data_IF_241167344410
#
_entry.id   IF_241167344410
#
_cell.length_a   1.000
_cell.length_b   1.000
_cell.length_c   1.000
_cell.angle_alpha   90.00
_cell.angle_beta   90.00
_cell.angle_gamma   90.00
#
_symmetry.space_group_name_H-M   'P 1'
#
loop_
_entity.id
_entity.type
_entity.pdbx_description
1 polymer ?
#
# COMPACT_ATOMS: atom_id res chain seq x y z
N UNK A 1 13.42 10.17 7.95
CA UNK A 1 14.08 8.69 8.95
C UNK A 1 15.49 9.42 9.25
N UNK A 2 15.44 8.44 11.36
CA UNK A 2 16.48 8.57 11.61
C UNK A 2 17.85 7.63 11.55
N UNK A 3 18.79 8.12 10.91
CA UNK A 3 19.67 6.62 10.84
C UNK A 3 20.87 6.95 11.70
N UNK A 4 21.24 5.99 12.97
CA UNK A 4 22.13 6.32 14.05
C UNK A 4 23.59 5.07 13.41
N UNK A 5 24.48 5.26 12.86
CA UNK A 5 25.68 4.39 12.50
C UNK A 5 26.88 4.26 14.06
N UNK A 6 26.62 3.76 15.26
CA UNK A 6 27.76 3.85 15.86
C UNK A 6 27.05 5.59 16.34
N UNK A 7 28.39 5.77 17.34
CA UNK A 7 27.81 6.89 18.23
C UNK A 7 28.71 8.25 17.57
N UNK A 8 29.13 8.36 16.51
CA UNK A 8 29.43 9.22 15.81
C UNK A 8 29.00 9.95 14.52
N UNK A 9 27.70 9.19 13.96
CA UNK A 9 27.56 9.08 12.37
C UNK A 9 25.63 8.67 12.52
N UNK A 10 25.24 10.07 12.68
CA UNK A 10 23.87 10.12 12.96
C UNK A 10 23.30 10.86 11.37
N UNK A 11 22.70 9.85 10.40
CA UNK A 11 22.12 11.09 9.18
C UNK A 11 20.53 10.81 9.46
N UNK A 12 19.42 11.91 8.99
CA UNK A 12 18.57 12.51 8.79
C UNK A 12 18.37 12.41 7.64
N UNK A 13 17.11 11.60 7.36
CA UNK A 13 15.92 11.87 5.67
C UNK A 13 14.46 12.55 5.93
N UNK A 14 15.61 13.91 5.23
CA UNK A 14 13.91 14.62 5.28
C UNK A 14 13.68 15.16 3.51
N UNK A 15 12.45 15.12 3.23
CA UNK A 15 11.78 15.37 2.02
C UNK A 15 12.99 14.64 0.61
N UNK A 16 13.07 13.29 1.02
CA UNK A 16 13.84 12.50 0.73
C UNK A 16 15.18 12.98 0.26
N UNK A 17 15.71 13.21 0.88
CA UNK A 17 17.56 13.78 0.84
C UNK A 17 17.82 13.37 2.08
N UNK A 18 19.38 12.96 2.41
CA UNK A 18 20.08 12.64 3.50
C UNK A 18 21.09 13.41 4.10
N UNK A 19 21.50 13.88 5.02
CA UNK A 19 21.91 14.73 5.79
C UNK A 19 22.75 14.12 6.90
N UNK A 20 24.19 14.52 7.18
CA UNK A 20 24.82 14.34 8.24
C UNK A 20 24.59 14.88 9.32
N UNK A 21 23.91 14.88 10.93
CA UNK A 21 23.61 15.75 11.86
C UNK A 21 24.99 15.74 12.49
N UNK A 22 24.88 17.22 13.08
CA UNK A 22 25.85 17.43 14.31
C UNK A 22 25.80 16.99 15.39
N UNK A 23 24.75 16.13 15.26
CA UNK A 23 24.13 15.15 16.77
C UNK A 23 25.12 14.27 16.58
N UNK A 24 25.88 13.61 17.99
CA UNK A 24 26.46 12.60 17.93
C UNK A 24 26.72 12.13 19.69
N UNK A 25 26.60 10.51 19.83
CA UNK A 25 26.26 10.28 21.18
C UNK A 25 27.70 10.09 22.06
N UNK A 26 27.65 10.27 23.16
CA UNK A 26 29.61 10.92 24.27
C UNK A 26 29.95 9.62 23.76
N UNK A 27 28.85 8.82 23.98
CA UNK A 27 29.78 7.26 24.29
C UNK A 27 29.14 5.81 23.65
N UNK A 28 29.41 4.71 23.44
CA UNK A 28 28.07 3.63 23.23
C UNK A 28 27.52 3.61 24.00
N UNK A 29 28.19 2.93 25.69
CA UNK A 29 27.43 3.25 26.60
C UNK A 29 26.15 3.78 26.49
N UNK A 30 26.10 5.45 26.57
CA UNK A 30 24.71 6.22 26.46
C UNK A 30 24.18 5.75 25.30
N UNK A 31 24.62 5.25 24.05
CA UNK A 31 23.43 4.44 22.59
C UNK A 31 22.95 3.32 23.35
N UNK A 32 23.87 2.55 23.81
CA UNK A 32 23.15 1.18 23.91
C UNK A 32 22.21 1.46 25.39
N UNK A 33 22.26 2.45 26.72
CA UNK A 33 21.21 2.99 27.36
C UNK A 33 19.68 3.00 26.74
N UNK A 34 19.93 3.98 25.65
CA UNK A 34 18.82 4.55 24.90
C UNK A 34 18.35 3.56 24.02
N UNK A 35 19.10 2.48 22.82
CA UNK A 35 18.81 1.34 22.59
C UNK A 35 17.60 0.38 23.61
N UNK A 36 18.60 0.06 25.00
CA UNK A 36 17.04 -1.00 25.83
C UNK A 36 16.25 -0.07 26.93
N UNK A 37 15.95 1.16 26.20
CA UNK A 37 14.80 2.28 27.26
C UNK A 37 14.03 2.34 25.87
N UNK A 38 14.66 1.97 24.73
CA UNK A 38 13.50 1.88 23.15
C UNK A 38 12.85 0.35 23.54
N UNK A 39 13.72 -0.97 23.20
CA UNK A 39 13.54 -1.73 23.40
C UNK A 39 12.40 -2.67 24.62
N UNK A 40 12.67 -2.09 25.76
CA UNK A 40 11.95 -2.54 27.32
C UNK A 40 10.54 -1.95 26.96
N UNK A 41 10.43 -0.48 26.76
CA UNK A 41 9.09 0.34 26.17
C UNK A 41 8.85 -0.27 25.38
N UNK A 42 9.35 -0.92 24.60
CA UNK A 42 8.25 -1.71 23.43
C UNK A 42 7.96 -3.29 23.96
N UNK A 43 8.52 -3.73 25.09
CA UNK A 43 8.24 -5.09 25.32
C UNK A 43 9.35 -6.29 24.56
N UNK A 44 10.44 -5.80 24.54
CA UNK A 44 11.28 -6.40 23.57
C UNK A 44 12.76 -6.20 24.22
N UNK A 45 13.46 -7.44 23.81
CA UNK A 45 14.69 -7.49 24.37
C UNK A 45 15.93 -7.52 23.25
N UNK A 46 17.42 -6.82 23.60
CA UNK A 46 17.93 -6.68 22.38
C UNK A 46 19.65 -7.33 23.00
N UNK A 47 20.15 -7.91 22.92
CA UNK A 47 21.56 -8.13 23.94
C UNK A 47 22.96 -9.02 22.56
N UNK A 48 23.82 -9.35 22.90
CA UNK A 48 24.45 -9.83 22.12
C UNK A 48 24.38 -11.26 21.91
N UNK A 49 23.32 -12.26 22.67
CA UNK A 49 22.71 -13.03 21.86
C UNK A 49 21.62 -13.09 21.48
N UNK A 50 20.49 -11.90 21.15
CA UNK A 50 19.61 -12.03 20.02
C UNK A 50 19.76 -10.30 20.16
N UNK A 51 20.57 -10.00 19.45
CA UNK A 51 21.70 -8.86 18.55
C UNK A 51 20.98 -8.07 17.35
N UNK A 52 19.47 -8.27 17.22
CA UNK A 52 18.91 -7.68 15.89
C UNK A 52 17.56 -7.33 16.72
N UNK A 53 16.60 -6.44 16.60
CA UNK A 53 15.30 -6.21 17.36
C UNK A 53 14.50 -5.01 16.50
N UNK A 54 13.02 -5.50 16.37
CA UNK A 54 12.11 -4.33 15.47
C UNK A 54 11.41 -3.95 16.76
N UNK A 55 11.14 -2.36 17.24
CA UNK A 55 10.38 -2.00 18.00
C UNK A 55 9.15 -0.86 17.45
N UNK A 56 8.28 -0.69 18.42
CA UNK A 56 7.33 0.54 18.02
C UNK A 56 7.56 1.31 18.91
N UNK A 57 7.52 2.46 18.62
CA UNK A 57 7.56 3.72 19.76
C UNK A 57 5.69 4.57 19.78
N UNK A 58 5.74 4.46 21.36
CA UNK A 58 4.07 5.22 21.38
C UNK A 58 3.45 6.03 20.11
N UNK A 59 4.24 6.44 19.57
CA UNK A 59 4.26 7.22 18.55
C UNK A 59 3.72 6.80 17.42
N UNK A 60 3.64 5.70 17.28
CA UNK A 60 3.71 4.52 16.06
C UNK A 60 4.97 4.38 15.30
N UNK A 61 6.48 5.53 15.43
CA UNK A 61 7.44 5.28 14.74
C UNK A 61 7.90 3.73 15.23
N UNK A 62 8.89 3.03 14.07
CA UNK A 62 9.40 1.98 13.96
C UNK A 62 10.87 2.27 14.23
N UNK A 63 11.06 1.13 15.00
CA UNK A 63 12.83 0.84 15.12
C UNK A 63 13.36 0.37 15.13
N UNK A 64 14.40 -0.19 14.16
CA UNK A 64 14.91 -1.35 14.01
C UNK A 64 16.53 -1.18 14.68
N UNK A 65 17.13 -2.05 15.59
CA UNK A 65 17.94 -2.09 16.08
C UNK A 65 18.89 -3.45 15.84
N UNK A 66 20.74 -3.30 15.58
CA UNK A 66 21.51 -4.05 15.27
C UNK A 66 22.59 -3.55 16.46
N UNK A 67 23.34 -4.74 17.00
CA UNK A 67 23.81 -4.71 18.23
C UNK A 67 24.83 -5.78 17.66
N UNK A 68 26.79 -5.20 18.47
CA UNK A 68 27.67 -6.68 18.26
C UNK A 68 26.82 -8.20 18.48
N UNK A 69 27.47 -9.08 18.08
CA UNK A 69 28.34 -8.93 17.18
C UNK A 69 28.07 -8.74 16.16
N UNK A 70 26.97 -8.31 15.09
CA UNK A 70 26.43 -8.44 14.13
C UNK A 70 26.82 -7.05 13.57
N UNK A 71 26.56 -5.67 13.67
CA UNK A 71 26.92 -4.24 13.75
C UNK A 71 28.43 -4.13 14.01
N UNK A 72 28.81 -4.50 12.79
CA UNK A 72 30.70 -4.35 13.04
C UNK A 72 31.17 -2.87 13.22
N UNK A 73 30.36 -1.87 13.35
CA UNK A 73 30.81 -0.55 13.42
C UNK A 73 30.39 0.17 14.81
N UNK A 74 29.86 -0.82 15.12
CA UNK A 74 28.81 -0.70 16.60
C UNK A 74 27.51 -0.39 16.25
N UNK A 75 26.71 -0.46 17.95
CA UNK A 75 24.96 0.03 17.95
C UNK A 75 24.70 0.38 16.36
N UNK A 76 23.60 -0.33 16.29
CA UNK A 76 23.08 0.73 15.02
C UNK A 76 21.42 1.25 15.48
N UNK A 77 20.74 1.99 15.25
CA UNK A 77 19.50 2.25 15.03
C UNK A 77 18.83 3.14 14.32
N UNK A 78 17.99 2.56 13.52
CA UNK A 78 17.53 3.49 12.28
C UNK A 78 15.97 3.53 13.30
N UNK A 79 15.59 5.12 12.84
CA UNK A 79 14.34 5.24 13.54
C UNK A 79 13.31 5.94 12.32
N UNK A 80 12.27 4.94 12.15
CA UNK A 80 11.22 5.83 10.84
C UNK A 80 10.43 6.11 11.72
N UNK A 81 10.40 7.39 11.38
CA UNK A 81 8.95 8.51 12.02
C UNK A 81 7.56 7.86 11.34
N UNK A 82 6.66 7.98 12.14
CA UNK A 82 5.32 7.59 11.64
C UNK A 82 4.48 9.19 11.28
N UNK A 83 4.17 9.58 10.57
CA UNK A 83 3.32 10.43 9.98
C UNK A 83 1.96 11.28 10.79
N UNK A 84 1.85 12.59 11.48
CA UNK A 84 1.16 12.44 12.10
C UNK A 84 -0.28 13.22 11.24
N UNK A 85 0.14 12.97 10.61
CA UNK A 85 -1.16 13.20 9.31
C UNK A 85 -1.21 12.53 7.82
N UNK A 86 -1.97 11.69 7.23
CA UNK A 86 -2.17 11.51 6.22
C UNK A 86 -1.85 12.37 5.44
N UNK A 87 -1.33 11.59 4.13
CA UNK A 87 -1.01 12.66 3.01
C UNK A 87 -2.34 12.38 2.48
N UNK A 88 -3.56 13.75 1.93
CA UNK A 88 -4.58 13.61 1.18
C UNK A 88 -4.40 13.51 -0.25
N UNK A 89 -5.23 13.42 -1.10
CA UNK A 89 -5.16 12.99 -2.32
C UNK A 89 -4.96 14.31 -3.03
N UNK A 90 -5.53 15.76 -2.27
CA UNK A 90 -5.69 17.14 -2.83
C UNK A 90 -3.91 17.44 -3.08
N UNK A 91 -3.46 17.06 -1.63
CA UNK A 91 -1.68 17.00 -1.30
C UNK A 91 -0.93 16.54 -2.67
N UNK A 92 -1.28 15.04 -2.74
CA UNK A 92 -0.66 14.87 -4.45
C UNK A 92 -1.03 15.44 -5.93
N UNK A 93 -1.69 16.13 -6.18
CA UNK A 93 -2.38 17.05 -7.20
C UNK A 93 -1.73 18.19 -6.74
N UNK A 94 -1.20 18.28 -5.58
CA UNK A 94 -0.66 19.69 -5.37
C UNK A 94 0.48 19.80 -5.83
N UNK A 95 1.33 18.46 -5.23
CA UNK A 95 2.67 17.89 -5.83
C UNK A 95 3.03 17.61 -7.21
N UNK A 96 1.98 17.39 -7.87
CA UNK A 96 1.70 17.17 -9.22
C UNK A 96 2.27 15.41 -9.37
N UNK A 97 2.05 14.52 -8.19
CA UNK A 97 2.18 13.40 -8.40
C UNK A 97 1.12 12.63 -9.21
N UNK A 98 -0.30 13.30 -9.35
CA UNK A 98 -1.10 12.82 -10.22
C UNK A 98 -2.09 13.92 -10.46
N UNK A 99 -2.28 13.69 -11.57
CA UNK A 99 -3.56 14.81 -12.30
C UNK A 99 -4.98 14.59 -11.31
N UNK A 100 -5.90 16.07 -11.53
CA UNK A 100 -7.11 15.74 -11.24
C UNK A 100 -7.69 14.75 -11.82
N UNK A 101 -7.59 14.91 -13.12
CA UNK A 101 -8.45 14.21 -13.79
C UNK A 101 -8.41 12.49 -13.64
N UNK A 102 -7.31 11.93 -13.73
CA UNK A 102 -6.75 10.81 -13.06
C UNK A 102 -7.60 10.52 -11.67
N UNK A 103 -7.37 11.47 -10.84
CA UNK A 103 -8.10 11.09 -9.70
C UNK A 103 -9.44 11.31 -9.42
N UNK A 104 -10.07 11.80 -10.29
CA UNK A 104 -11.84 12.02 -11.21
C UNK A 104 -11.78 10.32 -11.64
N UNK A 105 -11.48 9.97 -11.98
CA UNK A 105 -11.44 8.82 -12.42
C UNK A 105 -11.34 7.48 -11.31
N UNK A 106 -10.34 7.60 -10.79
CA UNK A 106 -9.83 6.73 -9.46
C UNK A 106 -10.92 6.77 -8.66
N UNK A 107 -11.27 7.80 -8.01
CA UNK A 107 -12.49 8.08 -7.14
C UNK A 107 -13.68 7.54 -7.70
N UNK A 108 -14.42 7.01 -8.95
CA UNK A 108 -15.48 6.15 -9.46
C UNK A 108 -15.01 5.16 -9.21
N UNK A 109 -13.33 4.81 -9.97
CA UNK A 109 -13.21 3.32 -9.89
C UNK A 109 -13.17 2.54 -8.13
N UNK A 110 -12.88 3.75 -7.32
CA UNK A 110 -13.10 3.11 -5.95
C UNK A 110 -14.50 3.38 -5.39
N UNK A 111 -15.34 3.93 -5.63
CA UNK A 111 -17.01 3.99 -5.32
C UNK A 111 -17.58 2.80 -6.24
N UNK A 112 -17.31 2.30 -7.33
CA UNK A 112 -17.67 0.87 -8.00
C UNK A 112 -17.02 -0.33 -7.62
N UNK A 113 -16.61 -0.35 -6.39
CA UNK A 113 -15.97 -1.68 -6.08
C UNK A 113 -14.93 -2.08 -6.87
N UNK A 114 -14.13 -1.15 -7.43
CA UNK A 114 -12.97 -2.03 -8.53
C UNK A 114 -11.53 -2.69 -7.47
N UNK A 115 -10.99 -3.94 -7.47
CA UNK A 115 -10.23 -4.13 -7.21
C UNK A 115 -8.86 -3.38 -7.37
N UNK A 116 -8.12 -2.86 -7.00
CA UNK A 116 -7.75 -1.71 -7.15
C UNK A 116 -5.81 -2.37 -6.66
N UNK A 117 -4.82 -2.41 -7.10
CA UNK A 117 -3.34 -3.18 -6.79
C UNK A 117 -2.21 -2.04 -6.77
N UNK A 118 -1.96 -1.00 -6.27
CA UNK A 118 -0.93 -0.61 -6.38
C UNK A 118 0.49 -0.93 -6.19
N UNK A 119 0.93 -0.80 -7.04
CA UNK A 119 2.82 -1.35 -7.14
C UNK A 119 3.72 -0.18 -7.37
N UNK A 120 4.68 -0.43 -7.40
CA UNK A 120 5.96 0.16 -7.28
C UNK A 120 7.19 0.25 -6.42
N UNK A 121 8.39 1.17 -6.80
CA UNK A 121 9.82 0.86 -5.90
C UNK A 121 9.56 0.86 -4.58
N UNK A 122 10.56 0.79 -3.94
CA UNK A 122 10.93 1.11 -2.78
C UNK A 122 11.09 2.78 -2.22
N UNK A 123 10.01 3.22 -1.50
CA UNK A 123 10.09 4.85 -1.27
C UNK A 123 9.52 5.59 -2.65
N UNK A 124 8.60 4.81 -3.42
CA UNK A 124 7.64 5.10 -4.30
C UNK A 124 6.23 6.00 -3.87
N UNK A 125 6.06 5.63 -2.92
CA UNK A 125 4.40 5.99 -1.98
C UNK A 125 3.56 5.16 -2.04
N UNK A 126 3.87 4.20 -2.48
CA UNK A 126 2.25 2.82 -2.56
C UNK A 126 1.55 3.23 -1.13
N UNK A 127 2.28 2.75 0.16
CA UNK A 127 0.91 3.31 1.05
C UNK A 127 0.91 4.35 1.50
N UNK A 128 1.42 5.27 1.19
CA UNK A 128 0.95 6.70 1.08
C UNK A 128 -0.21 7.04 -0.05
N UNK A 129 -0.24 6.42 -1.17
CA UNK A 129 -1.43 6.34 -2.03
C UNK A 129 -2.12 5.95 -2.11
N UNK A 130 -1.96 5.11 -1.63
CA UNK A 130 -3.24 3.83 -1.17
C UNK A 130 -4.09 3.97 0.14
N UNK A 131 -3.32 4.99 1.17
CA UNK A 131 -3.91 5.67 2.12
C UNK A 131 -4.99 6.95 1.34
N UNK A 132 -4.55 7.08 0.86
CA UNK A 132 -5.20 9.08 -0.16
C UNK A 132 -6.29 7.97 -0.80
N UNK A 133 -6.28 6.82 -1.14
CA UNK A 133 -7.40 6.76 -2.28
C UNK A 133 -8.58 6.12 -1.85
N UNK A 134 -8.28 5.44 -0.62
CA UNK A 134 -8.90 4.77 0.58
C UNK A 134 -9.96 6.11 1.00
N UNK A 135 -9.54 7.13 1.22
CA UNK A 135 -10.41 8.20 1.20
C UNK A 135 -11.42 8.43 0.53
N UNK A 136 -11.68 7.84 -0.59
CA UNK A 136 -12.69 7.68 -1.50
C UNK A 136 -13.91 6.48 -1.24
N UNK A 137 -13.41 6.24 -0.35
CA UNK A 137 -14.17 4.21 -0.20
C UNK A 137 -15.66 4.83 0.61
N UNK A 138 -16.91 4.61 0.31
CA UNK A 138 -17.49 4.67 0.71
C UNK A 138 -17.81 4.71 2.42
N UNK A 139 -18.50 5.54 3.26
CA UNK A 139 -18.13 5.90 4.69
C UNK A 139 -18.96 4.87 5.59
N UNK A 140 -19.96 4.18 4.77
CA UNK A 140 -21.65 3.36 5.74
C UNK A 140 -20.58 2.01 5.15
N UNK A 141 -19.64 1.52 4.70
CA UNK A 141 -19.12 0.24 4.20
C UNK A 141 -18.58 -0.05 5.65
N UNK A 142 -17.72 -1.47 6.00
CA UNK A 142 -17.05 -2.62 6.83
C UNK A 142 -15.94 -2.50 5.86
N UNK A 143 -14.82 -2.05 6.55
CA UNK A 143 -13.55 -2.28 6.14
C UNK A 143 -12.20 -2.21 6.85
N UNK A 144 -11.69 -3.75 6.56
CA UNK A 144 -10.63 -4.65 7.41
C UNK A 144 -9.18 -4.14 7.13
N UNK A 145 -8.14 -3.68 7.44
CA UNK A 145 -7.01 -3.39 6.89
C UNK A 145 -6.53 -4.23 7.91
N UNK A 146 -5.33 -4.68 6.54
CA UNK A 146 -4.38 -5.79 7.83
C UNK A 146 -2.97 -5.57 7.12
N UNK A 147 -2.23 -5.53 7.75
CA UNK A 147 -0.46 -4.96 7.85
C UNK A 147 0.44 -5.58 8.49
N UNK A 148 1.67 -5.40 8.22
CA UNK A 148 2.70 -6.00 8.81
C UNK A 148 2.76 -5.03 9.78
N UNK A 149 2.64 -3.79 9.53
CA UNK A 149 2.87 -2.44 10.60
C UNK A 149 1.97 -1.58 10.49
N UNK A 150 0.94 -1.46 11.21
CA UNK A 150 0.02 -0.48 10.94
C UNK A 150 0.16 1.09 10.56
N UNK A 151 0.03 1.38 9.04
CA UNK A 151 0.38 2.13 8.43
C UNK A 151 -0.37 3.25 7.82
N UNK A 152 -1.97 2.64 7.68
CA UNK A 152 -3.12 2.89 6.88
C UNK A 152 -3.77 3.98 8.07
N UNK A 153 -4.23 5.29 7.53
CA UNK A 153 -4.90 5.92 8.40
C UNK A 153 -6.34 6.67 8.01
N UNK A 154 -7.37 5.46 7.95
CA UNK A 154 -8.31 5.41 6.66
C UNK A 154 -9.37 6.62 7.52
N UNK A 155 -9.76 7.19 7.14
CA UNK A 155 -10.47 8.32 8.21
C UNK A 155 -12.15 8.14 7.84
N UNK A 156 -13.21 8.82 8.46
CA UNK A 156 -14.25 8.96 8.46
C UNK A 156 -15.02 7.23 8.12
N UNK A 157 -14.58 6.31 7.92
CA UNK A 157 -15.26 5.02 8.31
C UNK A 157 -15.40 4.63 9.87
N UNK A 158 -16.79 4.93 10.05
CA UNK A 158 -17.34 4.13 11.39
C UNK A 158 -16.98 2.81 11.54
N UNK A 159 -17.09 2.44 10.64
CA UNK A 159 -16.84 0.59 11.08
C UNK A 159 -15.83 0.11 10.61
N UNK A 160 -14.24 0.33 10.67
CA UNK A 160 -13.03 -0.12 10.69
C UNK A 160 -12.31 -0.61 11.69
N UNK A 161 -11.77 -1.89 11.16
CA UNK A 161 -11.24 -2.81 12.11
C UNK A 161 -10.00 -2.72 11.49
N UNK A 162 -8.81 -2.81 12.53
CA UNK A 162 -7.72 -2.87 12.02
C UNK A 162 -7.09 -3.68 12.52
N UNK A 163 -6.49 -4.93 11.67
CA UNK A 163 -5.33 -6.00 12.17
C UNK A 163 -4.01 -5.72 12.21
N UNK A 164 -2.75 -5.88 12.92
CA UNK A 164 -1.31 -5.74 12.70
C UNK A 164 -0.78 -7.43 12.57
N UNK A 165 0.19 -7.65 11.64
CA UNK A 165 0.34 -8.85 12.31
C UNK A 165 1.49 -9.09 13.27
N UNK A 166 1.74 -9.61 14.25
CA UNK A 166 2.92 -10.46 15.10
C UNK A 166 3.61 -11.09 14.67
N UNK A 167 4.93 -10.96 14.44
CA UNK A 167 5.84 -11.89 15.03
C UNK A 167 6.56 -12.86 15.94
N UNK A 168 6.77 -14.08 15.63
CA UNK A 168 7.01 -15.11 17.13
C UNK A 168 7.80 -14.18 18.00
N UNK A 169 7.41 -14.60 19.41
CA UNK A 169 8.09 -14.40 20.43
C UNK A 169 9.67 -15.25 20.51
N UNK A 170 10.57 -14.66 20.97
CA UNK A 170 12.11 -15.34 21.28
C UNK A 170 11.61 -16.76 21.40
N UNK A 171 10.95 -17.65 22.18
CA UNK A 171 10.74 -19.19 22.28
C UNK A 171 10.42 -19.45 20.76
N UNK A 172 10.24 -18.56 19.59
CA UNK A 172 9.35 -18.94 18.42
C UNK A 172 7.87 -18.98 17.99
N UNK A 173 7.41 -18.46 19.14
CA UNK A 173 5.57 -19.04 19.44
C UNK A 173 4.93 -17.64 19.05
N UNK A 174 3.47 -18.07 18.96
CA UNK A 174 2.78 -16.71 19.36
C UNK A 174 2.42 -15.76 17.79
N UNK A 175 3.57 -16.53 16.56
CA UNK A 175 3.23 -15.95 15.55
C UNK A 175 1.66 -15.42 14.94
N UNK A 176 1.34 -14.26 14.56
CA UNK A 176 -0.14 -14.12 13.42
C UNK A 176 0.58 -13.36 12.42
N UNK A 177 0.25 -14.45 10.69
CA UNK A 177 1.10 -14.14 9.90
C UNK A 177 -0.58 -13.23 9.40
N UNK A 178 0.29 -12.34 8.14
CA UNK A 178 -1.05 -11.91 7.42
C UNK A 178 -2.01 -12.33 6.88
N UNK A 179 -1.70 -13.43 6.23
CA UNK A 179 -2.17 -14.71 5.95
C UNK A 179 -3.46 -15.08 6.70
N UNK A 180 -2.75 -15.74 8.27
CA UNK A 180 -4.10 -15.57 9.48
C UNK A 180 -4.98 -14.70 9.12
N UNK A 181 -4.72 -13.30 9.45
CA UNK A 181 -5.54 -12.35 9.80
C UNK A 181 -6.52 -12.27 8.51
N UNK A 182 -5.80 -12.81 7.04
CA UNK A 182 -6.63 -12.41 6.19
C UNK A 182 -8.11 -13.59 5.97
N UNK A 183 -7.43 -14.75 6.43
CA UNK A 183 -8.55 -15.80 7.04
C UNK A 183 -9.66 -15.72 7.99
N UNK A 184 -9.09 -14.72 8.94
CA UNK A 184 -9.93 -14.54 10.02
C UNK A 184 -10.90 -13.33 9.84
N UNK A 185 -10.43 -12.43 8.89
CA UNK A 185 -11.12 -11.33 8.26
C UNK A 185 -12.32 -11.63 6.93
N UNK A 186 -12.01 -12.56 6.47
CA UNK A 186 -13.57 -13.48 5.82
C UNK A 186 -14.23 -13.25 6.42
N UNK A 187 -14.64 -13.98 7.56
CA UNK A 187 -15.13 -14.76 8.67
C UNK A 187 -15.54 -13.07 9.29
N UNK A 188 -15.34 -11.64 9.27
CA UNK A 188 -16.10 -10.93 9.97
C UNK A 188 -16.89 -9.74 9.26
N UNK A 189 -17.36 -10.17 8.07
CA UNK A 189 -17.97 -9.70 7.35
C UNK A 189 -17.76 -8.16 6.88
N UNK A 190 -16.45 -8.42 6.21
CA UNK A 190 -15.95 -6.97 5.16
C UNK A 190 -17.05 -6.70 4.29
N UNK A 191 -17.21 -5.61 4.30
CA UNK A 191 -17.14 -5.20 2.59
C UNK A 191 -16.11 -4.73 1.48
N UNK A 192 -15.03 -4.06 2.39
CA UNK A 192 -13.55 -4.19 1.82
C UNK A 192 -12.61 -4.98 2.65
N UNK A 193 -11.56 -6.04 2.23
CA UNK A 193 -10.19 -5.82 2.70
C UNK A 193 -9.27 -5.39 2.15
N UNK A 194 -8.21 -4.66 2.74
CA UNK A 194 -7.42 -3.52 2.63
C UNK A 194 -5.83 -4.42 3.30
N UNK A 195 -5.10 -4.53 2.35
CA UNK A 195 -3.64 -5.35 2.99
C UNK A 195 -2.49 -4.33 2.63
N UNK A 196 -2.36 -3.78 3.56
CA UNK A 196 -1.37 -2.54 3.38
C UNK A 196 0.07 -3.39 1.96
N UNK A 197 0.53 -4.53 2.35
CA UNK A 197 1.24 -4.95 0.88
C UNK A 197 1.12 -6.55 1.40
N UNK A 198 1.75 -7.06 0.14
CA UNK A 198 1.83 -8.29 0.10
C UNK A 198 3.36 -8.93 -0.57
N UNK A 199 3.68 -9.68 0.26
CA UNK A 199 5.21 -10.21 -0.07
C UNK A 199 5.56 -11.52 -0.70
N UNK A 200 4.70 -12.68 -0.04
CA UNK A 200 4.55 -14.19 0.33
C UNK A 200 3.48 -14.55 -0.33
N UNK A 201 3.34 -15.61 0.02
CA UNK A 201 2.21 -16.93 0.76
C UNK A 201 0.90 -16.32 1.12
N UNK A 202 0.47 -14.77 1.66
CA UNK A 202 -0.38 -14.59 1.74
C UNK A 202 -0.82 -13.93 0.68
N UNK A 203 -0.76 -13.43 -0.66
CA UNK A 203 -0.94 -13.49 -1.77
C UNK A 203 -1.98 -14.31 -2.69
N UNK A 204 -1.98 -15.28 -2.32
CA UNK A 204 -3.40 -16.47 -2.17
C UNK A 204 -4.49 -16.14 -1.51
N UNK A 205 -4.49 -15.71 -0.04
CA UNK A 205 -5.77 -15.27 0.15
C UNK A 205 -6.16 -14.31 0.00
N UNK A 206 -5.11 -13.08 -0.44
CA UNK A 206 -5.86 -11.95 -1.09
C UNK A 206 -6.07 -12.21 -2.49
N UNK A 207 -5.92 -12.59 -3.54
CA UNK A 207 -5.93 -13.02 -4.38
C UNK A 207 -7.54 -13.32 -4.65
N UNK A 208 -7.41 -14.85 -4.48
CA UNK A 208 -8.61 -15.85 -4.58
C UNK A 208 -9.65 -15.73 -3.41
N UNK A 209 -9.34 -15.35 -1.91
CA UNK A 209 -10.08 -15.25 -1.37
C UNK A 209 -11.22 -13.64 -1.37
N UNK A 210 -10.21 -12.84 -0.66
CA UNK A 210 -10.66 -11.57 -0.68
C UNK A 210 -11.33 -10.88 -2.04
N UNK A 211 -10.25 -10.53 -2.88
CA UNK A 211 -10.68 -10.09 -4.06
C UNK A 211 -11.77 -10.94 -5.15
N UNK A 212 -11.58 -12.27 -5.15
CA UNK A 212 -12.00 -13.11 -6.26
C UNK A 212 -13.56 -13.27 -5.43
N UNK A 213 -13.93 -14.11 -4.44
CA UNK A 213 -14.65 -14.04 -3.50
C UNK A 213 -15.49 -13.50 -2.84
N UNK A 214 -16.04 -12.41 -2.92
CA UNK A 214 -17.31 -11.31 -2.37
C UNK A 214 -16.81 -10.54 -1.61
N UNK A 215 -15.85 -9.83 -1.75
CA UNK A 215 -15.54 -8.55 -1.21
C UNK A 215 -14.61 -7.82 -2.26
N UNK A 216 -15.61 -7.27 -3.28
CA UNK A 216 -14.70 -6.41 -4.50
C UNK A 216 -14.79 -5.19 -3.97
N UNK A 217 -13.71 -4.53 -4.40
CA UNK A 217 -13.23 -3.09 -4.25
C UNK A 217 -12.06 -3.81 -2.70
N UNK A 218 -11.27 -4.91 -2.69
CA UNK A 218 -10.26 -4.71 -2.01
C UNK A 218 -9.27 -4.25 -2.55
N UNK A 219 -7.89 -3.64 -1.92
CA UNK A 219 -7.17 -2.94 -2.35
C UNK A 219 -5.61 -3.53 -1.58
N UNK A 220 -4.57 -3.74 -2.32
CA UNK A 220 -3.37 -4.05 -1.93
C UNK A 220 -2.60 -3.22 -2.33
N UNK A 221 -1.03 -3.27 -1.79
CA UNK A 221 0.01 -3.37 -2.55
C UNK A 221 1.16 -3.80 -2.57
N UNK A 222 2.34 -4.02 -3.52
CA UNK A 222 3.21 -4.86 -3.81
C UNK A 222 4.58 -3.99 -4.46
N UNK A 223 5.85 -5.04 -4.61
CA UNK A 223 6.87 -4.09 -5.51
C UNK A 223 6.93 -4.58 -6.37
N UNK A 224 7.45 -3.74 -7.50
CA UNK A 224 7.36 -4.09 -9.00
C UNK A 224 7.92 -2.76 -9.35
N UNK A 225 8.47 -3.35 -11.03
CA UNK A 225 8.96 -2.19 -11.46
C UNK A 225 7.99 -1.36 -12.48
N UNK A 226 6.98 -2.25 -13.00
CA UNK A 226 6.00 -1.82 -13.96
C UNK A 226 4.75 -2.72 -13.63
N UNK A 227 3.32 -2.54 -13.85
CA UNK A 227 2.39 -3.46 -13.76
C UNK A 227 2.49 -4.64 -14.49
N UNK A 228 3.38 -5.45 -15.77
CA UNK A 228 3.56 -6.66 -15.82
C UNK A 228 4.65 -7.60 -15.11
N UNK A 229 5.57 -6.87 -14.36
CA UNK A 229 6.00 -7.25 -13.37
C UNK A 229 5.47 -7.94 -12.21
N UNK A 230 4.64 -6.81 -11.44
CA UNK A 230 3.50 -6.63 -10.52
C UNK A 230 2.61 -8.09 -10.75
N UNK A 231 2.13 -8.46 -11.85
CA UNK A 231 1.62 -9.73 -12.57
C UNK A 231 2.51 -10.70 -12.02
N UNK A 232 3.95 -10.90 -12.61
CA UNK A 232 4.43 -11.91 -12.72
C UNK A 232 4.93 -12.35 -11.21
N UNK A 233 5.13 -11.54 -10.51
CA UNK A 233 5.40 -11.14 -9.12
C UNK A 233 4.32 -11.66 -8.24
N UNK A 234 3.08 -11.60 -8.45
CA UNK A 234 1.86 -12.15 -7.80
C UNK A 234 2.02 -13.85 -8.20
N UNK A 235 1.97 -13.92 -9.15
CA UNK A 235 2.43 -15.48 -9.89
C UNK A 235 3.21 -16.09 -8.90
N UNK A 236 4.02 -15.51 -8.74
CA UNK A 236 5.27 -16.43 -8.36
C UNK A 236 5.02 -16.36 -6.77
N UNK A 237 4.37 -15.29 -6.02
CA UNK A 237 3.68 -15.35 -4.46
C UNK A 237 3.15 -16.74 -4.70
N UNK A 238 1.66 -16.38 -5.58
CA UNK A 238 1.18 -17.56 -4.99
C UNK A 238 1.40 -18.61 -5.11
N UNK A 239 2.48 -19.16 -5.88
CA UNK A 239 3.00 -20.37 -6.39
C UNK A 239 4.08 -20.93 -4.79
N UNK A 240 4.40 -19.93 -3.86
CA UNK A 240 4.45 -19.96 -2.76
C UNK A 240 3.59 -20.67 -1.59
N UNK A 241 2.59 -20.49 -1.81
CA UNK A 241 1.38 -20.66 -1.06
C UNK A 241 0.22 -21.72 -1.75
N UNK A 242 0.53 -22.00 -2.67
CA UNK A 242 -0.58 -23.19 -3.42
C UNK A 242 0.18 -23.91 -4.30
N UNK A 243 0.15 -25.03 -4.51
CA UNK A 243 -0.05 -25.97 -5.84
C UNK A 243 -1.13 -25.62 -6.61
N UNK A 244 -0.73 -25.16 -7.81
CA UNK A 244 -1.57 -25.52 -8.73
C UNK A 244 -0.55 -24.47 -10.01
N UNK A 245 -1.40 -25.59 -11.32
CA UNK A 245 -0.96 -24.99 -12.67
C UNK A 245 -0.51 -23.52 -12.84
N UNK A 246 0.17 -23.38 -12.91
CA UNK A 246 0.35 -21.43 -13.40
C UNK A 246 -0.42 -20.99 -14.22
N UNK A 247 -1.03 -21.81 -15.22
CA UNK A 247 -2.79 -21.36 -15.74
C UNK A 247 -3.94 -20.88 -15.11
N UNK A 248 -3.91 -21.70 -14.12
CA UNK A 248 -4.76 -22.07 -12.97
C UNK A 248 -4.55 -20.19 -12.36
N UNK A 249 -3.27 -19.88 -11.69
CA UNK A 249 -3.23 -19.17 -11.05
C UNK A 249 -3.24 -18.04 -11.74
N UNK A 250 -3.35 -17.83 -12.93
CA UNK A 250 -2.73 -16.63 -14.03
C UNK A 250 -4.09 -16.20 -14.05
N UNK A 251 -5.45 -17.28 -14.41
CA UNK A 251 -6.85 -17.16 -14.31
C UNK A 251 -7.53 -16.90 -12.99
N UNK A 252 -7.25 -16.97 -12.56
CA UNK A 252 -7.48 -16.04 -10.71
C UNK A 252 -7.34 -14.90 -10.45
N UNK A 253 -5.53 -14.27 -10.97
CA UNK A 253 -5.25 -12.97 -10.92
C UNK A 253 -6.14 -12.38 -12.27
N UNK A 254 -6.21 -12.67 -13.13
CA UNK A 254 -6.75 -11.84 -14.19
C UNK A 254 -8.19 -11.67 -13.63
N UNK A 255 -9.02 -12.36 -13.22
CA UNK A 255 -10.62 -12.34 -12.84
C UNK A 255 -10.38 -11.49 -11.60
N UNK A 256 -9.70 -11.60 -10.58
CA UNK A 256 -9.71 -11.12 -9.63
C UNK A 256 -9.00 -9.78 -9.58
N UNK A 257 -8.54 -9.26 -10.23
CA UNK A 257 -7.73 -7.37 -10.24
C UNK A 257 -8.51 -6.82 -11.83
N UNK A 258 -8.74 -5.82 -11.16
CA UNK A 258 -9.77 -4.94 -12.28
C UNK A 258 -8.21 -3.94 -12.85
N UNK A 259 -7.81 -2.91 -11.91
CA UNK A 259 -6.90 -1.71 -12.07
C UNK A 259 -5.57 -2.27 -11.02
N UNK A 260 -4.06 -1.96 -11.78
CA UNK A 260 -2.88 -2.02 -11.78
C UNK A 260 -2.41 -0.53 -11.43
N UNK A 261 -2.21 0.21 -10.45
CA UNK A 261 -1.70 1.96 -10.41
C UNK A 261 -0.21 2.02 -9.79
N UNK A 262 0.94 2.38 -11.15
CA UNK A 262 1.88 1.80 -10.89
C UNK A 262 2.43 3.06 -10.52
N UNK A 263 3.17 3.37 -9.61
CA UNK A 263 4.38 4.49 -8.78
C UNK A 263 5.45 4.36 -8.82
N UNK A 264 6.21 5.26 -9.27
CA UNK A 264 7.68 5.69 -9.35
C UNK A 264 8.14 7.20 -8.54
N UNK A 265 9.29 6.54 -8.55
CA UNK A 265 10.37 7.78 -8.10
C UNK A 265 11.33 7.80 -8.97
N UNK A 266 10.84 9.13 -9.35
CA UNK A 266 11.88 9.62 -10.84
C UNK A 266 13.14 10.45 -9.98
N UNK A 267 14.07 10.75 -10.89
CA UNK A 267 15.70 11.18 -11.19
C UNK A 267 15.49 12.38 -9.81
N UNK A 268 14.95 12.96 -10.30
CA UNK A 268 14.58 14.72 -9.04
C UNK A 268 14.13 14.20 -7.47
N UNK A 269 13.73 12.81 -7.47
CA UNK A 269 13.05 12.11 -6.00
C UNK A 269 11.92 12.49 -6.02
N UNK A 270 10.73 12.91 -7.13
CA UNK A 270 9.97 13.51 -7.39
C UNK A 270 9.17 12.13 -7.29
N UNK A 271 7.72 11.78 -6.53
CA UNK A 271 7.07 10.62 -6.58
C UNK A 271 6.04 10.82 -7.05
N UNK A 272 5.55 9.98 -8.65
CA UNK A 272 4.59 10.08 -9.53
C UNK A 272 4.03 9.03 -9.60
N UNK A 273 2.56 8.81 -10.19
CA UNK A 273 1.51 7.93 -10.48
C UNK A 273 2.57 7.89 -12.47
N UNK A 274 2.80 6.43 -12.58
CA UNK A 274 3.20 6.53 -14.05
C UNK A 274 2.27 5.77 -14.35
N UNK A 275 1.57 4.88 -14.36
CA UNK A 275 0.93 4.41 -15.31
C UNK A 275 -0.51 3.58 -14.56
N UNK A 276 -1.90 3.55 -15.27
CA UNK A 276 -2.95 3.25 -14.49
C UNK A 276 -3.17 2.46 -15.54
N UNK A 277 -3.67 0.90 -15.15
CA UNK A 277 -3.49 -0.37 -16.43
C UNK A 277 -4.70 -0.83 -16.05
N UNK A 278 -5.85 -1.29 -16.81
CA UNK A 278 -6.80 -2.35 -16.45
C UNK A 278 -5.94 -3.43 -16.95
N UNK A 279 -6.61 -4.66 -15.87
CA UNK A 279 -6.71 -5.94 -16.54
C UNK A 279 -7.63 -6.65 -17.00
N UNK A 280 -7.75 -6.85 -18.70
CA UNK A 280 -8.86 -6.86 -19.76
C UNK A 280 -8.87 -8.60 -18.91
N UNK A 281 -7.92 -9.56 -18.35
CA UNK A 281 -8.64 -11.08 -18.60
C UNK A 281 -7.49 -11.90 -19.04
N UNK A 282 -7.54 -13.12 -19.23
CA UNK A 282 -6.59 -14.33 -19.21
C UNK A 282 -7.01 -14.73 -20.69
N UNK A 283 -5.97 -14.23 -22.00
CA UNK A 283 -6.41 -15.11 -22.83
C UNK A 283 -5.12 -15.26 -23.94
N UNK A 284 -4.86 -15.92 -24.53
CA UNK A 284 -3.89 -16.32 -25.94
C UNK A 284 -2.40 -17.02 -24.60
N UNK A 285 -2.57 -17.52 -23.59
CA UNK A 285 -1.74 -17.90 -22.65
C UNK A 285 -0.96 -16.73 -21.79
N UNK A 286 -1.48 -15.57 -21.60
CA UNK A 286 -1.09 -14.64 -20.98
C UNK A 286 -2.08 -13.80 -20.49
N UNK A 287 -1.88 -12.87 -18.92
CA UNK A 287 -2.88 -11.61 -19.09
C UNK A 287 -2.76 -10.61 -19.63
N UNK A 288 -3.71 -10.06 -20.07
CA UNK A 288 -4.25 -9.15 -20.95
C UNK A 288 -4.47 -8.22 -20.20
N UNK A 289 -3.32 -6.52 -20.45
CA UNK A 289 -2.83 -5.64 -19.91
C UNK A 289 -3.66 -4.35 -21.25
N UNK A 290 -4.29 -3.21 -20.28
CA UNK A 290 -4.34 -2.44 -21.58
C UNK A 290 -4.42 -0.92 -20.81
N UNK A 291 -3.34 -0.07 -21.03
CA UNK A 291 -2.91 1.23 -20.12
C UNK A 291 -4.05 2.71 -20.39
N UNK A 292 -4.44 2.81 -19.41
CA UNK A 292 -5.82 3.72 -19.36
C UNK A 292 -4.56 5.42 -18.81
N UNK A 293 -3.80 5.28 -18.64
CA UNK A 293 -3.39 6.60 -17.94
C UNK A 293 -1.77 6.28 -18.36
N UNK A 294 -0.84 7.11 -19.10
CA UNK A 294 0.47 6.83 -18.97
C UNK A 294 1.33 8.09 -18.54
N UNK A 295 2.23 8.00 -17.50
CA UNK A 295 3.12 9.52 -17.88
C UNK A 295 3.92 9.70 -19.32
N UNK A 296 4.23 11.07 -19.27
CA UNK A 296 4.84 10.98 -20.98
C UNK A 296 5.94 12.31 -19.42
N UNK A 297 6.94 12.08 -19.59
CA UNK A 297 8.18 13.32 -19.58
C UNK A 297 8.17 14.21 -20.55
N UNK A 298 7.98 15.32 -20.33
CA UNK A 298 8.36 16.72 -21.03
C UNK A 298 9.83 17.55 -21.35
N UNK A 299 10.51 17.05 -20.18
CA UNK A 299 11.30 17.64 -19.67
C UNK A 299 11.93 18.14 -18.07
N UNK A 300 13.26 18.58 -17.80
CA UNK A 300 13.17 19.02 -16.99
C UNK A 300 13.21 20.95 -16.41
N UNK A 301 12.99 21.39 -15.38
CA UNK A 301 12.83 22.58 -15.07
C UNK A 301 12.98 22.68 -13.71
N UNK A 302 14.12 23.65 -13.24
CA UNK A 302 14.42 23.85 -12.22
C UNK A 302 14.54 22.69 -11.17
N UNK A 303 15.74 22.11 -12.21
CA UNK A 303 15.67 20.54 -11.50
C UNK A 303 14.59 19.78 -10.78
N UNK A 304 13.51 19.93 -11.58
CA UNK A 304 12.27 19.36 -11.03
C UNK A 304 12.21 18.85 -12.67
N UNK A 305 11.65 17.20 -12.73
CA UNK A 305 10.83 16.57 -14.09
C UNK A 305 9.33 17.28 -14.06
N UNK A 306 9.50 17.65 -15.58
CA UNK A 306 7.86 17.88 -15.89
C UNK A 306 7.12 17.03 -16.72
N UNK A 307 6.04 16.84 -16.12
CA UNK A 307 5.31 16.06 -17.73
C UNK A 307 4.09 15.54 -16.75
N UNK A 308 3.01 15.19 -17.72
CA UNK A 308 1.94 14.92 -17.51
C UNK A 308 1.77 13.65 -17.63
N UNK A 309 0.52 13.28 -16.98
CA UNK A 309 -0.08 11.64 -16.72
C UNK A 309 -1.54 11.76 -17.47
N UNK A 310 -1.27 11.61 -18.89
CA UNK A 310 -1.83 11.77 -19.93
C UNK A 310 -2.89 9.99 -20.02
N UNK A 311 -4.35 10.44 -20.59
CA UNK A 311 -4.92 9.07 -20.87
C UNK A 311 -4.81 8.55 -22.31
N UNK A 312 -4.54 7.56 -22.03
CA UNK A 312 -4.65 6.54 -23.19
C UNK A 312 -5.79 5.91 -23.74
N UNK A 313 -6.38 5.19 -23.40
CA UNK A 313 -7.78 4.75 -23.43
C UNK A 313 -8.75 4.58 -22.32
N UNK A 314 -10.06 4.07 -23.05
CA UNK A 314 -11.34 4.42 -22.01
C UNK A 314 -11.33 3.06 -21.15
N UNK A 315 -11.76 2.60 -19.76
CA UNK A 315 -12.07 1.54 -18.75
C UNK A 315 -12.90 0.73 -20.01
N UNK A 316 -12.73 -0.83 -20.47
CA UNK A 316 -13.39 -1.60 -21.26
C UNK A 316 -14.43 -2.28 -20.25
N UNK A 317 -13.49 -3.02 -19.07
CA UNK A 317 -14.30 -3.88 -17.90
C UNK A 317 -15.54 -2.34 -17.49
N UNK A 318 -16.56 -2.13 -17.84
CA UNK A 318 -17.63 -1.01 -17.27
C UNK A 318 -18.85 -2.02 -16.06
N UNK A 319 -19.17 -3.17 -16.42
CA UNK A 319 -20.45 -3.72 -15.23
C UNK A 319 -20.04 -3.25 -14.01
N UNK A 320 -18.70 -2.98 -13.47
CA UNK A 320 -19.29 -2.47 -11.90
C UNK A 320 -19.46 -0.79 -12.06
N UNK A 321 -18.87 0.00 -12.36
CA UNK A 321 -19.53 1.13 -12.90
C UNK A 321 -21.06 1.23 -13.00
N UNK A 322 -21.62 0.50 -14.09
CA UNK A 322 -23.34 0.30 -14.34
C UNK A 322 -23.69 -0.20 -13.00
N UNK A 323 -23.16 -1.53 -12.42
CA UNK A 323 -23.77 -1.68 -11.37
C UNK A 323 -23.59 -0.87 -9.74
N UNK A 324 -22.94 0.54 -9.80
CA UNK A 324 -22.55 1.36 -8.96
C UNK A 324 -23.61 2.61 -9.37
N UNK A 325 -24.67 2.87 -10.67
CA UNK A 325 -25.11 3.44 -11.40
C UNK A 325 -24.52 4.74 -12.12
N UNK A 326 -23.60 4.51 -12.21
CA UNK A 326 -22.68 5.71 -13.54
C UNK A 326 -23.44 4.99 -15.26
N UNK A 327 -23.73 6.11 -15.62
CA UNK A 327 -24.05 5.88 -17.03
C UNK A 327 -22.83 5.84 -17.81
N UNK A 328 -23.14 4.94 -19.00
CA UNK A 328 -22.03 4.97 -20.12
C UNK A 328 -21.43 6.48 -20.89
N UNK A 329 -22.32 7.57 -20.83
CA UNK A 329 -22.30 8.59 -20.89
C UNK A 329 -21.47 9.48 -19.81
N UNK A 330 -21.39 9.42 -18.80
CA UNK A 330 -20.87 10.10 -17.62
C UNK A 330 -19.35 10.13 -17.37
N UNK A 331 -18.98 9.04 -18.54
CA UNK A 331 -17.24 9.06 -18.04
C UNK A 331 -16.85 9.60 -19.37
N UNK A 332 -17.11 10.15 -20.06
CA UNK A 332 -16.61 10.73 -21.52
C UNK A 332 -16.08 12.58 -21.30
N UNK A 333 -16.59 13.18 -19.96
CA UNK A 333 -16.47 14.11 -19.31
C UNK A 333 -16.35 15.08 -18.30
N UNK A 334 -15.05 16.00 -17.88
CA UNK A 334 -15.41 16.15 -16.71
C UNK A 334 -16.45 15.69 -15.62
N UNK A 335 -17.28 15.82 -15.64
CA UNK A 335 -18.58 15.98 -14.99
C UNK A 335 -19.37 14.57 -14.66
N UNK A 336 -19.41 13.54 -13.72
CA UNK A 336 -20.37 12.56 -13.38
C UNK A 336 -21.01 12.65 -12.79
N UNK A 337 -22.39 12.53 -13.48
CA UNK A 337 -23.50 12.49 -13.16
C UNK A 337 -24.09 11.40 -12.79
N UNK A 338 -24.54 10.90 -11.51
CA UNK A 338 -25.22 10.11 -10.98
C UNK A 338 -26.37 9.92 -11.20
N UNK A 339 -26.92 8.71 -11.79
CA UNK A 339 -28.31 8.97 -12.44
C UNK A 339 -29.11 9.40 -10.72
N UNK A 340 -29.87 10.09 -10.33
CA UNK A 340 -30.48 10.90 -9.44
C UNK A 340 -31.79 10.42 -9.81
N UNK A 341 -32.11 8.85 -9.75
CA UNK A 341 -33.48 8.63 -9.71
C UNK A 341 -33.48 7.15 -9.07
N UNK A 342 -33.53 7.68 -7.66
CA UNK A 342 -34.78 6.27 -6.89
C UNK A 342 -34.82 7.33 -5.78
N UNK A 343 -36.47 7.67 -5.68
CA UNK A 343 -37.39 8.34 -4.69
C UNK A 343 -37.29 7.44 -3.96
N UNK A 344 -37.55 8.35 -2.44
CA UNK A 344 -37.13 7.52 -1.04
C UNK A 344 -38.86 7.26 -0.93
N UNK A 345 -39.09 6.04 -1.04
CA UNK A 345 -39.73 5.30 -0.83
C UNK A 345 -39.87 4.59 0.65
N UNK A 346 -39.92 4.92 1.46
CA UNK A 346 -40.25 4.37 3.04
C UNK A 346 -40.62 3.17 2.93
N UNK A 347 -39.42 2.33 3.49
CA UNK A 347 -39.77 1.28 4.50
C UNK A 347 -39.44 1.35 6.17
N UNK A 348 -41.08 1.35 6.52
CA UNK A 348 -41.29 0.93 7.54
C UNK A 348 -40.88 -0.22 8.66
N UNK A 349 -40.33 -0.50 9.47
CA UNK A 349 -39.54 -1.22 10.06
C UNK A 349 -40.71 -2.84 9.90
N UNK A 350 -40.01 -3.84 9.80
CA UNK A 350 -40.40 -4.66 10.90
C UNK A 350 -39.20 -6.04 11.07
#
# INVERSE_FOLDING_TARGET
EIMINGTDHIFLEKAGRIFESDRRFVSVAKLEDVIQQIAAGANRYVNEASPIVDARLEDGSRVNVVLRPVALNGPIMTIRKFPKEAVTMKQLIDWGSISQEAVNFLKILVESKYNIFVSGGTGSGKTTFLNALSDYIPKDERIITIEDNAELQIKGVSNLVRLEARNANLEGEGAVTIRDLIKSALRMRPDRIIVGEVRGDETVDMISSAMLNGHSGSMSTGHANNPMDMLHRLETMMLMGIELPLIAIQQQIASALDVIIHLGRLRDKSRKVLEITEVLGYENGRIQLQTLYKFQEEGMEDGKIKGTLMKENEITQREKLLAAGYSETGIHGGSVQRNSDHGDDGLSVL
#
